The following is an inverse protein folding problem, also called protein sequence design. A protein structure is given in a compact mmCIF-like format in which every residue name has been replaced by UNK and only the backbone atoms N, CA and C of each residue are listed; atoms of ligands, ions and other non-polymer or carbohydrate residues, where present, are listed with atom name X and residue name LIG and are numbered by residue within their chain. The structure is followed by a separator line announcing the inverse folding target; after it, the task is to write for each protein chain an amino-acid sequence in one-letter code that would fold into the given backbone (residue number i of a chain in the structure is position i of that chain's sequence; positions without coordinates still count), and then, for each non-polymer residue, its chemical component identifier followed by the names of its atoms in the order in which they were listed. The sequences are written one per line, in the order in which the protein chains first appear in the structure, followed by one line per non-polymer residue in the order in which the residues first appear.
data_IF_790737571342
#
_entry.id   IF_790737571342
#
_cell.length_a   1.000
_cell.length_b   1.000
_cell.length_c   1.000
_cell.angle_alpha   90.00
_cell.angle_beta   90.00
_cell.angle_gamma   90.00
#
_symmetry.space_group_name_H-M   'P 1'
#
loop_
_entity.id
_entity.type
_entity.pdbx_description
1 polymer ?
#
# COMPACT_ATOMS: atom_id res chain seq x y z
N UNK A 1 -12.65 34.56 -21.97
CA UNK A 1 -12.67 32.70 -21.69
C UNK A 1 -11.52 32.52 -20.76
N UNK A 2 -10.51 33.00 -20.95
CA UNK A 2 -9.53 33.15 -20.12
C UNK A 2 -9.39 33.25 -19.03
N UNK A 3 -9.98 33.56 -18.09
CA UNK A 3 -9.98 33.72 -16.59
C UNK A 3 -10.21 32.24 -16.08
N UNK A 4 -11.87 31.85 -16.17
CA UNK A 4 -12.29 30.95 -15.82
C UNK A 4 -11.45 29.21 -16.58
N UNK A 5 -10.90 29.65 -17.09
CA UNK A 5 -9.90 28.42 -17.80
C UNK A 5 -8.71 28.29 -16.97
N UNK A 6 -7.74 29.33 -16.55
CA UNK A 6 -6.83 29.29 -15.80
C UNK A 6 -6.99 29.05 -14.29
N UNK A 7 -8.37 29.23 -14.14
CA UNK A 7 -8.52 29.07 -12.67
C UNK A 7 -8.98 27.70 -12.34
N UNK A 8 -9.76 27.10 -13.54
CA UNK A 8 -9.57 25.43 -13.40
C UNK A 8 -8.34 24.77 -13.47
N UNK A 9 -7.67 25.45 -14.43
CA UNK A 9 -6.02 25.24 -15.05
C UNK A 9 -5.42 24.71 -13.30
N UNK A 10 -5.48 25.83 -12.22
CA UNK A 10 -5.01 25.79 -11.12
C UNK A 10 -5.28 25.09 -10.24
N UNK A 11 -6.57 24.71 -10.28
CA UNK A 11 -7.28 22.92 -9.41
C UNK A 11 -6.63 21.98 -9.69
N UNK A 12 -6.66 22.05 -10.95
CA UNK A 12 -6.29 20.62 -11.66
C UNK A 12 -4.74 20.27 -11.21
N UNK A 13 -4.38 21.24 -11.42
CA UNK A 13 -2.77 21.23 -10.47
C UNK A 13 -2.81 21.25 -8.97
N UNK A 14 -3.56 21.73 -8.57
CA UNK A 14 -3.15 21.70 -6.42
C UNK A 14 -3.64 20.47 -6.71
N UNK A 15 -4.86 19.65 -7.37
CA UNK A 15 -5.39 18.43 -6.55
C UNK A 15 -4.47 17.18 -7.36
N UNK A 16 -3.57 17.56 -8.61
CA UNK A 16 -2.26 16.81 -8.89
C UNK A 16 -1.03 16.62 -7.52
N UNK A 17 -1.05 17.74 -7.26
CA UNK A 17 0.00 18.05 -6.05
C UNK A 17 -0.55 17.33 -5.20
N UNK A 18 -1.55 17.45 -4.57
CA UNK A 18 -2.32 16.41 -2.98
C UNK A 18 -1.97 15.01 -3.39
N UNK A 19 -2.47 14.91 -4.85
CA UNK A 19 -1.75 13.19 -4.86
C UNK A 19 -1.07 12.78 -4.88
N UNK A 20 0.26 13.44 -5.33
CA UNK A 20 1.55 12.92 -5.26
C UNK A 20 1.76 13.07 -4.41
N UNK A 21 1.06 13.97 -3.49
CA UNK A 21 1.90 13.58 -1.77
C UNK A 21 1.17 12.78 -1.29
N UNK A 22 0.15 12.74 -1.40
CA UNK A 22 -0.40 11.21 -1.10
C UNK A 22 0.42 9.67 -1.09
N UNK A 23 0.66 9.88 -2.65
CA UNK A 23 1.63 8.66 -3.33
C UNK A 23 2.84 8.40 -2.37
N UNK A 24 3.63 9.55 -2.45
CA UNK A 24 5.08 9.74 -1.47
C UNK A 24 5.19 9.43 -0.38
N UNK A 25 3.47 9.37 0.26
CA UNK A 25 3.64 8.68 1.94
C UNK A 25 3.59 7.54 1.40
N UNK A 26 3.34 7.02 0.55
CA UNK A 26 3.53 5.16 0.25
C UNK A 26 2.57 4.43 1.15
N UNK A 27 3.17 3.31 2.02
CA UNK A 27 2.47 2.37 2.64
C UNK A 27 1.31 2.99 4.04
N UNK A 28 2.18 4.12 4.58
CA UNK A 28 2.05 4.91 5.31
C UNK A 28 0.53 5.60 6.03
N UNK A 29 0.41 6.59 4.84
CA UNK A 29 -0.60 6.41 4.50
C UNK A 29 -1.97 5.81 4.25
N UNK A 30 -1.55 4.70 3.83
CA UNK A 30 -2.61 3.28 3.59
C UNK A 30 -3.32 2.57 4.74
N UNK A 31 -4.21 2.50 4.57
CA UNK A 31 -5.54 1.82 5.59
C UNK A 31 -5.78 0.53 4.88
N UNK A 32 -6.46 -0.48 5.45
CA UNK A 32 -7.29 -1.53 5.37
C UNK A 32 -8.50 -1.47 5.78
N UNK A 33 -9.26 -1.70 5.48
CA UNK A 33 -10.46 -1.59 6.01
C UNK A 33 -11.33 -2.41 6.02
N UNK A 34 -12.35 -2.48 6.97
CA UNK A 34 -12.76 -3.98 6.97
C UNK A 34 -14.15 -3.56 7.77
N UNK A 35 -14.84 -4.32 7.00
CA UNK A 35 -16.59 -3.96 7.76
C UNK A 35 -16.42 -5.70 8.50
N UNK A 36 -16.48 -5.89 9.70
CA UNK A 36 -16.70 -7.03 10.76
C UNK A 36 -18.04 -7.04 11.66
N UNK A 37 -18.12 -7.61 11.97
CA UNK A 37 -19.22 -8.55 12.31
C UNK A 37 -19.14 -9.89 13.09
N UNK A 38 -19.53 -10.10 14.39
CA UNK A 38 -19.03 -10.50 15.52
C UNK A 38 -17.42 -11.28 15.47
N UNK A 39 -16.92 -10.64 14.74
CA UNK A 39 -15.30 -10.90 14.83
C UNK A 39 -14.80 -11.24 13.87
N UNK A 40 -16.13 -11.35 12.86
CA UNK A 40 -15.53 -11.97 11.39
C UNK A 40 -15.64 -10.92 10.22
N UNK A 41 -14.80 -10.73 9.36
CA UNK A 41 -14.91 -10.07 8.42
C UNK A 41 -16.06 -10.58 7.77
N UNK A 42 -16.63 -9.59 7.17
CA UNK A 42 -17.76 -9.60 5.93
C UNK A 42 -17.84 -8.22 5.20
N UNK A 43 -18.16 -9.30 4.11
CA UNK A 43 -18.48 -8.05 2.54
C UNK A 43 -16.54 -8.04 1.99
N UNK A 44 -16.32 -6.62 1.88
CA UNK A 44 -15.38 -6.32 0.75
C UNK A 44 -14.31 -5.44 1.61
N UNK A 45 -13.59 -5.87 1.59
CA UNK A 45 -12.24 -5.17 1.77
C UNK A 45 -11.84 -4.56 1.14
N UNK A 46 -11.39 -3.29 1.76
CA UNK A 46 -11.42 -1.57 0.81
C UNK A 46 -9.88 -1.43 1.29
N UNK A 47 -9.44 -0.50 0.51
CA UNK A 47 -7.56 0.58 0.75
C UNK A 47 -7.92 1.87 0.69
N UNK A 48 -8.03 2.51 1.56
CA UNK A 48 -8.03 3.89 1.73
C UNK A 48 -7.25 4.51 2.07
N UNK A 49 -7.01 5.88 2.06
CA UNK A 49 -5.88 6.35 2.28
C UNK A 49 -6.52 6.63 4.68
N UNK A 50 -5.71 7.16 4.87
CA UNK A 50 -5.73 7.65 6.92
C UNK A 50 -6.23 9.17 6.52
N UNK A 51 -7.65 9.50 7.07
CA UNK A 51 -7.64 10.99 6.89
C UNK A 51 -6.73 11.91 7.68
N UNK A 52 -5.90 11.52 8.39
CA UNK A 52 -4.63 12.51 8.66
C UNK A 52 -4.04 12.59 7.52
N UNK A 53 -3.12 12.05 6.57
CA UNK A 53 -2.96 11.98 5.62
C UNK A 53 -3.59 12.94 4.21
N UNK A 54 -4.41 12.86 4.11
CA UNK A 54 -5.65 13.11 3.65
C UNK A 54 -5.42 14.87 4.00
N UNK A 55 -5.69 14.61 4.56
CA UNK A 55 -6.27 16.09 5.47
C UNK A 55 -4.60 17.53 5.32
N UNK A 56 -3.83 16.53 5.88
CA UNK A 56 -2.25 17.16 5.49
C UNK A 56 -1.90 17.71 4.55
N UNK A 57 -2.04 16.60 3.18
CA UNK A 57 -1.90 17.02 2.51
C UNK A 57 -2.80 18.28 1.05
N UNK A 58 -3.90 18.18 1.79
CA UNK A 58 -5.07 19.65 1.62
C UNK A 58 -4.28 20.56 2.09
N UNK A 59 -4.00 20.63 3.20
CA UNK A 59 -3.39 21.94 4.18
C UNK A 59 -2.23 22.25 3.61
N UNK A 60 -1.31 21.80 3.47
CA UNK A 60 -0.10 21.57 2.50
C UNK A 60 0.40 22.44 1.14
N UNK A 61 -0.99 21.52 0.41
CA UNK A 61 -1.14 22.37 -1.16
C UNK A 61 -2.37 23.53 -1.25
N UNK A 62 -3.15 23.58 -0.67
CA UNK A 62 -4.15 24.62 -0.68
C UNK A 62 -3.77 25.44 0.71
N UNK A 63 -3.46 25.41 1.74
CA UNK A 63 -3.02 26.45 2.54
C UNK A 63 -4.75 26.17 3.69
N UNK A 64 -4.73 26.09 4.84
CA UNK A 64 -5.78 25.82 5.75
C UNK A 64 -6.44 26.95 5.25
N UNK A 65 -6.85 28.17 5.04
CA UNK A 65 -7.12 29.61 4.84
C UNK A 65 -8.38 29.29 3.22
N UNK A 66 -7.42 28.20 2.62
CA UNK A 66 -8.54 28.20 1.24
C UNK A 66 -9.56 27.29 0.86
N UNK A 67 -9.87 26.50 2.26
CA UNK A 67 -10.67 25.15 2.39
C UNK A 67 -11.29 25.73 3.78
N UNK A 68 -12.75 25.29 3.58
CA UNK A 68 -13.44 25.07 4.91
C UNK A 68 -14.95 23.92 4.81
N UNK A 69 -15.58 24.07 5.57
CA UNK A 69 -16.29 22.94 5.42
C UNK A 69 -17.88 22.74 6.54
N UNK A 70 -19.00 22.88 6.21
CA UNK A 70 -20.55 22.81 7.03
C UNK A 70 -20.82 21.71 6.92
N UNK A 71 -21.42 21.42 8.09
CA UNK A 71 -21.95 20.66 8.54
C UNK A 71 -23.71 20.50 8.28
N UNK A 72 -24.07 20.00 7.39
CA UNK A 72 -25.67 20.43 6.52
C UNK A 72 -26.45 20.07 7.76
N UNK A 73 -26.43 18.29 8.04
CA UNK A 73 -27.21 17.28 8.95
C UNK A 73 -25.98 16.91 9.63
N UNK A 74 -27.00 16.21 10.66
CA UNK A 74 -26.59 15.16 11.51
C UNK A 74 -27.96 14.36 11.97
N UNK A 75 -27.55 13.15 11.61
CA UNK A 75 -28.48 12.12 12.52
C UNK A 75 -28.10 10.96 13.31
N UNK A 76 -28.36 10.52 14.04
CA UNK A 76 -28.47 9.58 15.61
C UNK A 76 -28.96 8.72 15.27
N UNK A 77 -28.81 7.45 14.60
CA UNK A 77 -29.59 6.37 14.71
C UNK A 77 -29.00 5.15 16.16
N UNK A 78 -29.43 4.00 16.33
CA UNK A 78 -29.30 3.54 17.68
C UNK A 78 -27.95 2.81 17.61
N UNK A 79 -27.33 2.65 15.95
CA UNK A 79 -26.04 1.87 16.24
C UNK A 79 -24.86 2.83 15.27
N UNK A 80 -25.51 4.19 14.58
CA UNK A 80 -24.73 4.68 13.70
C UNK A 80 -25.10 6.22 14.00
N UNK A 81 -24.04 7.21 13.42
CA UNK A 81 -24.20 8.31 12.89
C UNK A 81 -23.71 8.84 11.31
N UNK A 82 -25.01 9.14 10.94
CA UNK A 82 -24.84 9.70 9.50
C UNK A 82 -24.85 11.02 9.65
N UNK A 83 -23.66 11.90 8.51
CA UNK A 83 -23.32 13.65 8.68
C UNK A 83 -23.65 13.85 7.15
N UNK A 84 -24.47 15.03 6.92
CA UNK A 84 -24.09 15.64 5.69
C UNK A 84 -23.36 16.54 5.43
N UNK A 85 -22.24 17.05 5.37
CA UNK A 85 -21.16 17.73 4.95
C UNK A 85 -21.00 18.57 3.26
N UNK A 86 -21.45 19.39 3.70
CA UNK A 86 -20.44 20.58 2.01
C UNK A 86 -18.76 21.19 2.54
N UNK A 87 -17.95 21.23 1.53
CA UNK A 87 -17.18 21.35 1.45
C UNK A 87 -17.22 22.38 0.21
N UNK A 88 -16.51 23.23 0.91
CA UNK A 88 -15.79 24.62 0.22
C UNK A 88 -14.36 24.93 -0.21
N UNK A 89 -13.74 24.95 -1.45
CA UNK A 89 -12.76 25.14 -1.81
C UNK A 89 -12.64 26.76 -1.99
N UNK A 90 -11.39 27.48 -2.12
CA UNK A 90 -11.17 29.20 -2.63
C UNK A 90 -10.18 28.59 -3.88
N UNK A 91 -10.70 29.52 -4.96
CA UNK A 91 -9.90 29.44 -6.48
C UNK A 91 -9.74 30.75 -6.36
N UNK A 92 -8.70 31.31 -6.40
CA UNK A 92 -8.16 33.04 -6.52
C UNK A 92 -9.17 33.19 -5.17
N UNK A 93 -10.23 34.49 -5.65
CA UNK A 93 -11.27 35.16 -4.94
C UNK A 93 -12.11 34.30 -4.50
N UNK A 94 -12.62 33.44 -5.49
CA UNK A 94 -14.09 32.77 -5.52
C UNK A 94 -14.21 31.83 -5.04
N UNK A 95 -15.10 31.77 -4.01
CA UNK A 95 -15.42 29.89 -3.10
C UNK A 95 -16.28 29.00 -3.98
N UNK A 96 -16.25 28.36 -3.64
CA UNK A 96 -16.84 27.31 -5.06
C UNK A 96 -16.97 26.08 -4.24
N UNK A 97 -18.44 25.21 -4.32
CA UNK A 97 -18.59 23.72 -3.73
C UNK A 97 -19.28 23.60 -4.77
N UNK A 98 -18.64 21.74 -4.75
CA UNK A 98 -19.05 20.45 -5.64
C UNK A 98 -20.54 19.83 -5.28
N UNK A 99 -21.12 20.28 -4.54
CA UNK A 99 -22.30 19.60 -3.41
C UNK A 99 -21.84 19.40 -1.83
N UNK A 100 -23.02 18.19 -1.60
CA UNK A 100 -22.73 17.85 -0.28
C UNK A 100 -22.55 16.37 -0.42
N UNK A 101 -22.28 15.87 0.76
CA UNK A 101 -21.83 14.42 0.39
C UNK A 101 -21.95 14.11 2.19
N UNK A 102 -22.35 12.51 2.19
CA UNK A 102 -23.18 11.74 3.48
C UNK A 102 -21.92 10.84 3.97
N UNK A 103 -21.54 10.71 4.96
CA UNK A 103 -20.37 10.03 5.76
C UNK A 103 -21.28 9.52 7.02
N UNK A 104 -21.10 8.33 7.27
CA UNK A 104 -21.36 7.19 8.13
C UNK A 104 -20.33 6.68 9.08
N UNK A 105 -20.58 6.36 10.77
CA UNK A 105 -19.90 5.57 11.18
C UNK A 105 -20.86 5.20 12.15
N UNK A 106 -20.48 3.78 12.38
CA UNK A 106 -20.95 2.73 13.85
C UNK A 106 -20.74 3.54 15.11
N UNK A 107 -22.05 3.52 15.95
CA UNK A 107 -21.59 3.64 17.38
C UNK A 107 -21.30 2.70 18.03
N UNK A 108 -19.86 2.28 18.48
CA UNK A 108 -19.20 1.71 19.23
C UNK A 108 -19.17 2.05 21.08
N UNK A 109 -19.71 0.95 21.66
CA UNK A 109 -19.48 1.03 23.15
C UNK A 109 -20.02 2.02 23.70
N UNK A 110 -21.23 2.44 22.83
CA UNK A 110 -22.11 3.70 23.08
C UNK A 110 -21.59 5.26 22.71
N UNK A 111 -20.13 5.28 21.97
CA UNK A 111 -19.58 6.61 22.45
C UNK A 111 -19.94 7.54 20.92
N UNK A 112 -21.08 7.90 21.18
CA UNK A 112 -21.80 8.82 20.05
C UNK A 112 -20.67 9.75 19.36
N UNK A 113 -20.25 10.42 19.93
CA UNK A 113 -18.95 11.85 19.88
C UNK A 113 -17.97 11.21 18.80
N UNK A 114 -17.22 9.90 19.31
CA UNK A 114 -16.36 9.19 18.33
C UNK A 114 -16.75 8.66 16.76
N UNK A 115 -18.56 8.25 17.12
CA UNK A 115 -18.98 8.20 15.85
C UNK A 115 -19.43 9.31 14.71
N UNK A 116 -19.79 10.64 15.50
CA UNK A 116 -20.23 11.73 14.83
C UNK A 116 -18.83 12.30 14.14
N UNK A 117 -17.34 12.68 14.85
CA UNK A 117 -16.44 12.73 14.16
C UNK A 117 -15.97 11.59 12.92
N UNK A 118 -16.48 10.58 13.08
CA UNK A 118 -15.74 9.38 12.01
C UNK A 118 -17.12 9.76 10.92
N UNK A 119 -18.36 9.77 10.85
CA UNK A 119 -18.96 10.40 9.96
C UNK A 119 -18.75 11.34 9.28
N UNK A 120 -18.62 12.64 10.26
CA UNK A 120 -17.91 13.71 9.70
C UNK A 120 -16.45 13.71 8.72
N UNK A 121 -16.25 12.56 9.14
CA UNK A 121 -14.69 12.90 8.26
C UNK A 121 -14.68 12.17 7.34
N UNK A 122 -15.36 11.02 7.43
CA UNK A 122 -15.95 10.11 6.09
C UNK A 122 -16.16 10.63 5.09
N UNK A 123 -17.60 11.60 5.67
CA UNK A 123 -18.23 12.92 4.50
C UNK A 123 -17.30 13.54 3.59
N UNK A 124 -16.51 14.44 4.78
CA UNK A 124 -15.49 14.99 3.88
C UNK A 124 -14.75 14.91 2.89
N UNK A 125 -13.94 13.18 3.19
CA UNK A 125 -13.25 12.63 2.65
C UNK A 125 -13.73 12.12 1.14
N UNK A 126 -14.77 11.91 1.55
CA UNK A 126 -16.02 11.59 -0.15
C UNK A 126 -16.04 13.13 -0.55
N UNK A 127 -16.58 14.30 0.16
CA UNK A 127 -16.41 15.42 -0.85
C UNK A 127 -15.04 15.85 -1.37
N UNK A 128 -13.74 15.42 -0.99
CA UNK A 128 -12.71 15.45 -1.78
C UNK A 128 -12.36 14.29 -2.60
N UNK A 129 -13.16 13.40 -2.97
CA UNK A 129 -13.27 12.84 -4.39
C UNK A 129 -13.76 13.37 -4.86
N UNK A 130 -14.89 14.14 -4.94
CA UNK A 130 -15.46 14.93 -6.25
C UNK A 130 -14.39 15.77 -6.77
N UNK A 131 -13.52 15.90 -6.34
CA UNK A 131 -12.48 16.59 -7.12
C UNK A 131 -11.16 15.80 -7.56
N UNK A 132 -11.23 14.35 -7.38
CA UNK A 132 -10.36 13.49 -7.34
C UNK A 132 -9.26 13.27 -6.63
N UNK A 133 -9.38 14.33 -5.62
CA UNK A 133 -8.71 13.53 -4.36
C UNK A 133 -8.30 12.65 -3.86
N UNK A 134 -7.40 11.92 -3.84
CA UNK A 134 -7.86 10.26 -3.42
C UNK A 134 -7.92 9.11 -3.85
N UNK A 135 -8.07 9.83 -5.63
CA UNK A 135 -8.67 9.15 -6.24
C UNK A 135 -8.00 7.25 -6.85
N UNK A 136 -6.66 7.22 -6.25
CA UNK A 136 -5.78 6.16 -6.05
C UNK A 136 -6.75 4.66 -5.09
N UNK A 137 -7.28 5.37 -4.14
CA UNK A 137 -8.52 4.50 -3.16
C UNK A 137 -9.24 3.73 -4.08
N UNK A 138 -10.24 4.67 -5.03
CA UNK A 138 -11.60 4.51 -5.77
C UNK A 138 -10.77 3.37 -7.08
N UNK A 139 -9.72 3.39 -7.21
CA UNK A 139 -9.10 2.64 -8.77
C UNK A 139 -8.69 1.10 -8.07
N UNK A 140 -8.82 1.22 -6.82
CA UNK A 140 -8.24 0.12 -6.58
C UNK A 140 -6.40 -0.41 -6.61
N UNK A 141 -6.03 0.68 -6.55
CA UNK A 141 -4.36 0.57 -6.85
C UNK A 141 -3.77 0.75 -5.13
N UNK A 142 -4.09 0.51 -4.11
CA UNK A 142 -3.89 1.02 -3.05
C UNK A 142 -3.84 -0.14 -2.25
N UNK A 143 -4.36 -1.22 -2.47
CA UNK A 143 -3.96 -2.86 -2.22
C UNK A 143 -2.47 -3.24 -2.13
N UNK A 144 -2.07 -2.67 -3.27
CA UNK A 144 -0.38 -3.18 -3.71
C UNK A 144 0.52 -2.62 -2.93
N UNK A 145 0.26 -1.10 -2.49
CA UNK A 145 1.30 -0.12 -1.56
C UNK A 145 0.82 -0.90 -0.11
N UNK A 146 -1.01 -0.88 0.20
CA UNK A 146 -0.63 -1.51 1.44
C UNK A 146 0.31 -2.72 2.17
N UNK A 147 0.35 -3.79 0.78
CA UNK A 147 0.95 -5.08 0.81
C UNK A 147 2.70 -4.74 0.58
N UNK A 148 3.29 -3.88 0.35
CA UNK A 148 4.35 -3.74 -0.18
C UNK A 148 5.28 -3.19 0.64
N UNK A 149 4.83 -2.79 2.16
CA UNK A 149 5.51 -2.96 3.02
C UNK A 149 5.97 -4.03 3.90
N UNK A 150 5.66 -4.86 3.33
CA UNK A 150 5.35 -6.28 4.18
C UNK A 150 7.35 -6.81 3.71
N UNK A 151 7.87 -6.44 2.83
CA UNK A 151 8.28 -6.37 2.57
C UNK A 151 9.81 -6.03 2.91
N UNK A 152 10.63 -6.58 3.94
CA UNK A 152 11.90 -6.60 4.84
C UNK A 152 12.43 -5.63 3.56
N UNK A 153 12.84 -4.62 4.63
CA UNK A 153 14.13 -3.68 3.17
C UNK A 153 15.08 -4.58 2.92
N UNK A 154 15.40 -4.17 1.40
CA UNK A 154 16.22 -4.84 1.10
C UNK A 154 17.32 -3.78 1.67
N UNK A 155 18.39 -4.63 2.78
CA UNK A 155 19.31 -4.14 2.99
C UNK A 155 20.24 -3.56 1.98
N UNK A 156 20.89 -2.43 2.18
CA UNK A 156 22.03 -1.70 1.31
C UNK A 156 22.92 -3.01 1.33
N UNK A 157 22.80 -3.17 0.18
CA UNK A 157 24.09 -4.17 -0.33
C UNK A 157 25.66 -2.96 -0.17
N UNK A 158 25.76 -3.85 1.41
CA UNK A 158 27.40 -3.62 1.60
C UNK A 158 28.27 -3.68 0.55
N UNK A 159 28.94 -2.40 0.03
CA UNK A 159 29.82 -3.05 -0.94
C UNK A 159 30.81 -3.39 -0.40
N UNK A 160 30.87 -5.00 -0.74
CA UNK A 160 32.33 -5.86 -0.48
C UNK A 160 33.38 -5.47 -1.00
N UNK A 161 34.34 -4.90 -0.16
CA UNK A 161 35.89 -4.56 -0.37
C UNK A 161 36.12 -4.91 -1.74
N UNK A 162 36.72 -4.62 -2.66
CA UNK A 162 37.29 -4.95 -3.59
C UNK A 162 38.53 -5.90 -3.25
N UNK A 163 38.88 -7.11 -3.98
CA UNK A 163 39.84 -7.78 -3.30
C UNK A 163 40.41 -7.19 -4.86
N UNK A 164 42.13 -7.27 -4.44
CA UNK A 164 43.01 -6.59 -5.46
C UNK A 164 43.31 -7.71 -6.64
N UNK A 165 43.69 -7.21 -7.72
CA UNK A 165 43.38 -8.08 -9.24
C UNK A 165 44.64 -9.17 -9.11
N UNK A 166 43.86 -10.69 -9.32
CA UNK A 166 44.95 -11.68 -9.72
C UNK A 166 45.39 -11.76 -10.99
N UNK A 167 46.59 -12.04 -10.90
CA UNK A 167 46.82 -12.16 -13.03
C UNK A 167 46.88 -13.09 -13.43
N UNK A 168 47.25 -12.61 -15.06
CA UNK A 168 46.37 -14.30 -16.09
C UNK A 168 47.35 -15.09 -16.09
N UNK A 169 46.99 -16.29 -16.09
CA UNK A 169 47.53 -17.78 -16.60
C UNK A 169 46.68 -18.34 -16.96
N UNK A 170 46.62 -18.77 -18.22
CA UNK A 170 46.31 -19.96 -18.76
C UNK A 170 45.07 -20.97 -18.50
N UNK A 171 44.65 -21.45 -19.87
CA UNK A 171 43.38 -22.34 -19.86
C UNK A 171 43.09 -23.64 -19.06
N UNK A 172 42.31 -24.55 -19.18
CA UNK A 172 42.63 -25.95 -19.29
C UNK A 172 40.77 -26.75 -19.04
N UNK A 173 40.64 -27.37 -20.20
CA UNK A 173 39.48 -27.97 -20.19
C UNK A 173 38.77 -28.89 -19.57
N UNK A 174 37.53 -28.94 -19.55
CA UNK A 174 36.22 -29.41 -18.97
C UNK A 174 36.55 -30.71 -18.34
N UNK A 175 36.46 -31.08 -17.10
CA UNK A 175 35.89 -32.54 -16.40
C UNK A 175 34.27 -32.40 -15.77
N UNK A 176 33.84 -32.84 -16.25
CA UNK A 176 31.97 -33.09 -15.61
C UNK A 176 32.37 -33.84 -14.20
N UNK A 177 31.68 -33.27 -13.53
CA UNK A 177 31.46 -34.39 -11.83
C UNK A 177 29.82 -33.90 -11.40
N UNK A 178 29.31 -35.03 -11.12
CA UNK A 178 28.13 -34.86 -10.61
C UNK A 178 28.05 -34.31 -9.27
N UNK A 179 27.09 -33.01 -9.48
CA UNK A 179 25.55 -32.31 -8.21
C UNK A 179 25.36 -31.12 -8.73
N UNK A 180 25.02 -30.83 -10.13
CA UNK A 180 24.33 -29.78 -10.47
C UNK A 180 22.84 -29.68 -10.08
N UNK A 181 22.94 -28.76 -8.76
CA UNK A 181 21.79 -28.25 -7.91
C UNK A 181 20.80 -27.48 -9.52
N UNK A 182 19.68 -27.64 -9.98
CA UNK A 182 18.88 -27.12 -11.56
C UNK A 182 18.72 -25.67 -11.40
N UNK A 183 19.72 -24.83 -11.68
CA UNK A 183 19.29 -23.43 -12.12
C UNK A 183 17.87 -22.73 -12.38
N UNK A 184 17.48 -22.78 -10.96
CA UNK A 184 16.13 -22.32 -11.10
C UNK A 184 15.61 -21.32 -10.73
N UNK A 185 15.31 -20.60 -12.38
CA UNK A 185 14.92 -18.80 -11.47
C UNK A 185 13.80 -18.24 -10.89
N UNK A 186 15.33 -17.51 -9.80
CA UNK A 186 14.20 -16.88 -8.69
C UNK A 186 14.05 -17.93 -7.46
N UNK A 187 14.86 -19.21 -7.79
CA UNK A 187 15.18 -19.93 -6.31
C UNK A 187 16.67 -19.80 -6.50
N UNK A 188 17.06 -19.54 -5.01
CA UNK A 188 18.61 -19.63 -4.30
C UNK A 188 18.84 -20.82 -3.26
N UNK A 189 19.65 -21.29 -3.88
CA UNK A 189 20.15 -22.79 -2.68
C UNK A 189 20.80 -22.40 -1.78
N UNK A 190 20.53 -23.00 -0.58
CA UNK A 190 21.42 -22.65 0.39
C UNK A 190 21.76 -23.71 0.85
N UNK A 191 23.33 -24.61 1.12
CA UNK A 191 24.10 -25.48 2.37
C UNK A 191 23.85 -25.44 3.51
N UNK A 192 23.25 -25.92 4.38
CA UNK A 192 23.42 -25.89 5.44
C UNK A 192 23.72 -27.07 5.74
N UNK A 193 24.58 -27.72 7.25
CA UNK A 193 24.76 -29.05 7.93
C UNK A 193 24.61 -30.29 6.77
N UNK A 194 24.93 -30.67 5.43
CA UNK A 194 24.97 -31.74 4.83
C UNK A 194 23.63 -31.72 4.18
N UNK A 195 22.20 -30.70 4.30
CA UNK A 195 21.40 -30.39 3.90
C UNK A 195 20.89 -29.34 2.54
N UNK A 196 21.02 -28.76 1.44
CA UNK A 196 20.44 -28.40 0.67
C UNK A 196 19.20 -27.39 0.66
N UNK A 197 19.08 -26.49 0.64
CA UNK A 197 17.74 -25.97 1.00
C UNK A 197 17.60 -24.82 -0.14
N UNK A 198 16.53 -24.74 -0.86
CA UNK A 198 15.82 -24.21 -1.63
C UNK A 198 14.92 -22.85 -1.30
N UNK A 199 15.20 -21.78 -1.50
CA UNK A 199 15.11 -20.60 -0.46
C UNK A 199 14.69 -19.62 -1.71
N UNK A 200 13.27 -19.02 -1.86
CA UNK A 200 12.93 -18.19 -3.18
C UNK A 200 11.99 -18.21 -3.48
N UNK A 201 11.30 -18.23 -4.95
CA UNK A 201 9.61 -18.20 -5.23
C UNK A 201 9.82 -19.65 -5.34
N UNK A 202 9.98 -20.51 -4.51
CA UNK A 202 10.17 -21.77 -4.10
C UNK A 202 8.13 -22.62 -4.18
N UNK A 203 7.83 -21.46 -3.50
CA UNK A 203 5.92 -21.66 -3.63
C UNK A 203 5.40 -22.03 -5.37
N UNK A 204 5.62 -21.34 -5.94
CA UNK A 204 5.53 -21.32 -7.53
C UNK A 204 6.17 -22.48 -8.66
N UNK A 205 7.28 -23.23 -7.92
CA UNK A 205 8.34 -23.98 -8.44
C UNK A 205 8.21 -25.27 -7.80
N UNK A 206 6.88 -25.29 -7.05
CA UNK A 206 6.99 -26.79 -5.96
C UNK A 206 7.18 -28.09 -7.23
N UNK A 207 6.58 -28.52 -8.21
CA UNK A 207 6.75 -29.08 -8.89
C UNK A 207 8.05 -29.55 -9.51
N UNK A 208 8.91 -28.54 -9.82
CA UNK A 208 10.20 -28.42 -10.08
C UNK A 208 11.62 -28.53 -9.31
N UNK A 209 11.09 -28.27 -7.95
CA UNK A 209 11.61 -28.94 -7.00
C UNK A 209 11.48 -30.06 -6.41
N UNK A 210 10.17 -30.87 -6.57
CA UNK A 210 9.74 -31.98 -6.65
C UNK A 210 10.50 -33.14 -7.52
N UNK A 211 10.68 -32.79 -8.45
CA UNK A 211 11.18 -33.17 -9.74
C UNK A 211 12.79 -33.55 -9.68
N UNK A 212 13.11 -32.60 -8.54
CA UNK A 212 14.77 -32.56 -8.52
C UNK A 212 15.21 -32.53 -7.46
N UNK A 213 14.15 -34.02 -6.63
CA UNK A 213 14.40 -34.61 -5.33
C UNK A 213 14.36 -33.39 -4.21
N UNK A 214 13.97 -32.60 -4.45
CA UNK A 214 13.96 -31.64 -3.01
C UNK A 214 12.13 -31.82 -2.11
N UNK A 215 12.31 -32.52 -0.82
CA UNK A 215 11.57 -32.18 0.19
C UNK A 215 10.60 -31.46 0.55
N UNK A 216 9.25 -30.95 0.89
CA UNK A 216 8.81 -29.83 1.91
C UNK A 216 9.09 -30.05 3.22
N UNK A 217 10.22 -29.31 4.10
CA UNK A 217 9.90 -29.09 5.68
C UNK A 217 8.86 -28.20 5.55
N UNK A 218 8.03 -28.90 6.29
CA UNK A 218 6.93 -27.94 7.22
C UNK A 218 7.00 -26.83 8.68
N UNK A 219 8.29 -27.64 8.78
CA UNK A 219 8.82 -26.62 10.08
C UNK A 219 9.82 -25.38 9.88
N UNK A 220 10.54 -25.31 9.02
CA UNK A 220 11.37 -24.47 8.50
C UNK A 220 10.03 -23.53 7.30
N UNK A 221 9.77 -24.00 6.60
CA UNK A 221 8.74 -23.59 5.89
C UNK A 221 9.20 -23.65 4.24
N UNK A 222 10.42 -24.48 4.01
CA UNK A 222 11.45 -24.17 2.71
C UNK A 222 11.21 -26.05 2.16
N UNK A 223 12.00 -25.75 0.88
CA UNK A 223 12.24 -27.08 0.19
C UNK A 223 13.51 -27.46 0.96
N UNK A 224 13.87 -28.79 1.30
CA UNK A 224 15.44 -29.30 1.36
C UNK A 224 15.23 -30.40 0.82
N UNK A 225 17.18 -30.87 0.56
CA UNK A 225 17.18 -32.24 -0.04
C UNK A 225 18.79 -32.44 0.63
N UNK A 226 18.87 -33.42 1.31
CA UNK A 226 19.88 -34.32 1.72
C UNK A 226 21.19 -34.40 0.72
N UNK A 227 21.90 -33.94 0.71
CA UNK A 227 23.65 -34.55 0.09
C UNK A 227 24.65 -35.26 1.00
N UNK A 228 24.45 -36.23 0.38
CA UNK A 228 25.10 -37.42 1.00
C UNK A 228 26.36 -37.05 0.66
N UNK A 229 27.48 -37.03 1.63
CA UNK A 229 28.76 -37.08 1.34
C UNK A 229 29.56 -38.48 0.78
N UNK A 230 30.01 -39.11 -0.30
CA UNK A 230 30.82 -40.03 -0.23
C UNK A 230 32.09 -39.87 -0.74
#
# INVERSE_FOLDING_TARGET
MSDNENKRSTIAQQVEAINAQLRAFGREAVQEIKMMRDGQVIGQIRYGFKPQYVFDAVNNVLHPENWRYEVVSKEIYDNQVVAEVKLFLRAGEEWFCKGSQTGQMQIIKKNVGDAMKGAITDALQKCLSLLSIGSDAYRGVLREVYHSGNRPPARPARQQPQRPPQRPGQPDVGQATNNELPKIAGIKYQRRNGVVVAVGNSFDKKELLKSAGFKWDKSGKNWYKEVTVH
#
